data_IF_997370015158
#
_entry.id   IF_997370015158
#
_cell.length_a   1.000
_cell.length_b   1.000
_cell.length_c   1.000
_cell.angle_alpha   90.00
_cell.angle_beta   90.00
_cell.angle_gamma   90.00
#
_symmetry.space_group_name_H-M   'P 1'
#
loop_
_entity.id
_entity.type
_entity.pdbx_description
1 polymer ?
#
# COMPACT_ATOMS: atom_id res chain seq x y z
N UNK A 1 -31.33 -22.74 14.64
CA UNK A 1 -32.19 -22.20 14.63
C UNK A 1 -32.40 -21.24 13.34
N UNK A 2 -32.71 -21.67 12.13
CA UNK A 2 -32.91 -20.89 11.35
C UNK A 2 -33.51 -19.66 11.06
N UNK A 3 -33.59 -18.52 11.15
CA UNK A 3 -34.78 -17.68 10.61
C UNK A 3 -34.09 -17.20 8.86
N UNK A 4 -36.27 -17.73 8.31
CA UNK A 4 -36.41 -17.42 7.34
C UNK A 4 -36.47 -16.00 6.91
N UNK A 5 -36.31 -15.14 5.75
CA UNK A 5 -36.53 -13.68 5.35
C UNK A 5 -37.70 -13.70 4.32
N UNK A 6 -38.62 -13.38 4.20
CA UNK A 6 -39.68 -13.68 3.14
C UNK A 6 -39.62 -12.17 1.99
N UNK A 7 -39.74 -13.06 1.01
CA UNK A 7 -39.77 -12.45 -0.69
C UNK A 7 -41.05 -11.20 -0.32
N UNK A 8 -40.55 -10.02 -0.81
CA UNK A 8 -41.68 -9.19 -1.27
C UNK A 8 -41.80 -9.12 -3.09
N UNK A 9 -42.54 -9.25 -3.98
CA UNK A 9 -42.79 -8.98 -5.35
C UNK A 9 -42.59 -7.21 -5.37
N UNK A 10 -41.81 -7.10 -6.54
CA UNK A 10 -42.10 -5.56 -6.97
C UNK A 10 -43.96 -5.37 -7.81
N UNK A 11 -43.90 -4.23 -8.14
CA UNK A 11 -45.39 -3.89 -9.19
C UNK A 11 -44.67 -3.35 -10.10
N UNK A 12 -45.51 -3.22 -11.14
CA UNK A 12 -45.47 -2.69 -12.74
C UNK A 12 -45.84 -1.20 -12.11
N UNK A 13 -45.18 -0.27 -12.89
CA UNK A 13 -45.86 0.49 -13.66
C UNK A 13 -45.24 0.90 -15.02
N UNK A 14 -45.92 1.28 -16.01
CA UNK A 14 -45.72 1.52 -17.67
C UNK A 14 -45.28 2.42 -18.11
N UNK A 15 -44.87 2.34 -19.15
CA UNK A 15 -44.34 3.92 -19.71
C UNK A 15 -45.01 4.82 -20.40
N UNK A 16 -44.91 6.28 -20.12
CA UNK A 16 -45.51 7.24 -21.37
C UNK A 16 -44.26 7.69 -22.33
N UNK A 17 -44.67 7.71 -23.47
CA UNK A 17 -44.36 8.09 -24.73
C UNK A 17 -44.20 9.29 -24.62
N UNK A 18 -43.32 10.46 -25.17
CA UNK A 18 -43.33 11.24 -25.84
C UNK A 18 -42.56 12.28 -26.54
N UNK A 19 -43.13 12.27 -27.74
CA UNK A 19 -42.99 12.71 -29.23
C UNK A 19 -42.68 14.03 -29.20
N UNK A 20 -41.60 14.78 -30.15
CA UNK A 20 -41.56 15.90 -30.55
C UNK A 20 -40.06 16.67 -30.66
N UNK A 21 -39.47 17.47 -31.40
CA UNK A 21 -39.86 17.50 -32.85
C UNK A 21 -38.01 18.26 -33.35
N UNK A 22 -38.13 18.08 -34.98
CA UNK A 22 -37.01 18.66 -35.50
C UNK A 22 -37.06 19.73 -35.65
N UNK A 23 -35.64 20.36 -35.50
CA UNK A 23 -35.48 22.03 -36.23
C UNK A 23 -33.84 22.05 -36.84
N UNK A 24 -33.94 21.83 -37.64
CA UNK A 24 -32.59 22.04 -38.76
C UNK A 24 -32.41 23.52 -38.87
N UNK A 25 -31.27 24.29 -38.69
CA UNK A 25 -30.82 25.15 -39.28
C UNK A 25 -29.19 25.24 -39.59
N UNK A 26 -29.33 24.98 -41.00
CA UNK A 26 -27.98 25.17 -41.40
C UNK A 26 -26.93 26.53 -41.32
N UNK A 27 -25.33 26.25 -41.43
CA UNK A 27 -24.53 27.80 -40.90
C UNK A 27 -23.05 27.53 -40.95
N UNK A 28 -22.92 28.03 -42.13
CA UNK A 28 -21.43 27.94 -42.17
C UNK A 28 -20.32 28.07 -41.97
N UNK A 29 -19.43 27.28 -42.26
CA UNK A 29 -17.71 27.00 -41.87
C UNK A 29 -17.46 28.54 -41.75
N UNK A 30 -16.34 28.48 -40.54
CA UNK A 30 -15.30 29.78 -40.25
C UNK A 30 -14.14 28.70 -39.87
N UNK A 31 -12.76 28.23 -40.55
CA UNK A 31 -12.06 27.79 -39.66
C UNK A 31 -11.17 29.25 -39.39
N UNK A 32 -10.76 28.86 -37.90
CA UNK A 32 -9.80 29.61 -37.22
C UNK A 32 -8.64 29.33 -37.27
N UNK A 33 -7.22 30.08 -37.89
CA UNK A 33 -6.06 29.61 -37.94
C UNK A 33 -5.84 29.44 -36.38
N UNK A 34 -4.65 28.73 -36.13
CA UNK A 34 -4.12 28.79 -35.07
C UNK A 34 -3.05 29.14 -34.78
N UNK A 35 -2.43 30.61 -33.67
CA UNK A 35 -1.63 31.03 -33.51
C UNK A 35 -0.76 29.91 -32.66
N UNK A 36 0.80 30.46 -33.47
CA UNK A 36 1.85 29.46 -32.57
C UNK A 36 1.81 29.63 -31.93
N UNK A 37 1.75 28.85 -30.70
CA UNK A 37 2.34 29.12 -29.17
C UNK A 37 4.05 28.90 -28.94
N UNK A 38 5.16 29.70 -29.11
CA UNK A 38 6.27 29.45 -28.26
C UNK A 38 6.09 29.07 -27.20
N UNK A 39 6.61 27.88 -27.02
CA UNK A 39 7.12 26.63 -25.59
C UNK A 39 8.08 28.05 -24.84
N UNK A 40 8.00 28.74 -24.27
CA UNK A 40 8.51 29.29 -22.70
C UNK A 40 8.84 28.29 -22.50
N UNK A 41 10.42 28.20 -22.22
CA UNK A 41 10.84 27.21 -20.69
C UNK A 41 10.89 28.09 -20.03
N UNK A 42 9.92 27.77 -19.17
CA UNK A 42 9.92 28.18 -17.52
C UNK A 42 11.02 27.10 -16.50
N UNK A 43 11.66 27.93 -16.51
CA UNK A 43 12.94 27.20 -15.35
C UNK A 43 11.77 27.15 -13.83
N UNK A 44 11.84 25.54 -14.02
CA UNK A 44 11.21 24.72 -12.37
C UNK A 44 11.97 26.13 -11.48
N UNK A 45 11.34 26.81 -10.51
CA UNK A 45 12.30 27.58 -9.57
C UNK A 45 12.90 26.60 -8.09
N UNK A 46 14.37 26.12 -8.54
CA UNK A 46 14.75 25.07 -7.43
C UNK A 46 14.71 26.47 -5.91
N UNK A 47 14.18 25.41 -5.31
CA UNK A 47 14.29 26.34 -3.82
C UNK A 47 13.08 26.64 -2.88
N UNK A 48 12.19 25.93 -2.91
CA UNK A 48 11.17 26.51 -1.48
C UNK A 48 12.00 26.31 -0.28
N UNK A 49 12.74 27.23 -0.31
CA UNK A 49 13.63 26.97 1.29
C UNK A 49 13.31 26.46 2.56
N UNK A 50 14.34 25.20 2.61
CA UNK A 50 14.15 24.29 3.88
C UNK A 50 14.11 24.85 5.10
N UNK A 51 13.25 24.52 5.35
CA UNK A 51 12.29 24.96 6.87
C UNK A 51 13.66 24.87 7.88
N UNK A 52 14.04 25.28 8.59
CA UNK A 52 15.10 25.65 9.55
C UNK A 52 15.01 24.88 10.54
N UNK A 53 13.84 24.07 10.71
CA UNK A 53 13.21 23.41 12.09
C UNK A 53 13.11 22.06 11.56
N UNK A 54 13.06 21.82 10.39
CA UNK A 54 12.98 20.61 9.58
C UNK A 54 14.39 20.14 9.28
N UNK A 55 15.54 21.06 9.44
CA UNK A 55 17.00 20.45 9.43
C UNK A 55 17.53 19.93 10.58
N UNK A 56 16.90 20.17 11.58
CA UNK A 56 17.49 20.31 13.38
C UNK A 56 16.54 18.70 13.52
N UNK A 57 15.43 18.31 13.01
CA UNK A 57 14.48 16.86 12.99
C UNK A 57 15.41 16.02 11.89
N UNK A 58 16.05 16.46 10.65
CA UNK A 58 16.51 15.47 10.48
C UNK A 58 18.59 15.47 10.75
N UNK A 59 18.89 16.12 11.71
CA UNK A 59 20.08 15.87 12.65
C UNK A 59 19.58 14.60 13.84
N UNK A 60 18.36 15.14 14.22
CA UNK A 60 18.09 14.95 15.47
C UNK A 60 17.61 13.02 15.08
N UNK A 61 16.87 13.35 14.25
CA UNK A 61 16.70 11.65 13.94
C UNK A 61 17.44 10.69 14.05
N UNK A 62 18.78 10.87 13.59
CA UNK A 62 19.30 9.72 13.67
C UNK A 62 20.23 9.71 14.92
N UNK A 63 20.15 11.04 16.46
CA UNK A 63 20.61 10.72 17.32
C UNK A 63 19.74 11.03 18.30
N UNK A 64 18.83 11.32 18.88
CA UNK A 64 17.85 11.14 19.74
C UNK A 64 18.24 9.41 19.90
N UNK A 65 18.90 9.44 20.52
CA UNK A 65 18.99 8.41 21.71
C UNK A 65 17.70 7.75 22.09
N UNK A 66 16.85 7.33 21.52
CA UNK A 66 15.48 6.59 21.93
C UNK A 66 16.11 5.76 23.30
N UNK A 67 16.06 6.58 24.76
CA UNK A 67 15.92 5.90 25.73
C UNK A 67 15.23 4.22 25.43
N UNK A 68 16.19 3.55 25.46
CA UNK A 68 15.87 1.99 25.66
C UNK A 68 15.17 1.92 27.10
N UNK A 69 13.55 1.88 26.78
CA UNK A 69 12.78 1.94 27.79
C UNK A 69 12.37 0.52 27.97
N UNK A 70 13.05 -0.18 27.48
CA UNK A 70 12.57 -1.84 27.65
C UNK A 70 11.26 -2.09 26.52
N UNK A 71 11.63 -3.20 26.06
CA UNK A 71 10.09 -3.45 25.28
C UNK A 71 9.62 -3.76 26.63
N UNK A 72 8.06 -3.32 25.65
CA UNK A 72 6.85 -3.90 26.75
C UNK A 72 6.59 -4.79 27.26
N UNK A 73 6.99 -5.98 27.93
CA UNK A 73 6.89 -7.18 28.47
C UNK A 73 5.80 -7.97 27.88
N UNK A 74 5.88 -9.24 27.17
CA UNK A 74 4.55 -9.67 26.69
C UNK A 74 3.34 -9.94 27.70
N UNK A 75 2.37 -9.77 27.05
CA UNK A 75 1.33 -9.84 27.83
C UNK A 75 0.71 -11.06 28.17
N UNK A 76 1.60 -12.14 28.13
CA UNK A 76 1.54 -13.57 28.74
C UNK A 76 0.60 -14.69 27.48
N UNK A 77 0.49 -13.71 26.42
CA UNK A 77 -0.81 -14.87 25.73
C UNK A 77 0.46 -14.57 24.44
N UNK A 78 0.70 -15.87 23.64
CA UNK A 78 1.48 -16.33 22.56
C UNK A 78 2.66 -15.89 22.43
N UNK A 79 3.61 -16.14 21.23
CA UNK A 79 5.19 -16.19 21.58
C UNK A 79 6.03 -15.08 20.55
N UNK A 80 6.62 -13.70 21.43
CA UNK A 80 7.04 -13.15 20.21
C UNK A 80 8.49 -13.63 19.56
N UNK A 81 8.68 -13.42 18.40
CA UNK A 81 9.31 -13.79 17.60
C UNK A 81 10.26 -12.60 16.64
N UNK A 82 11.43 -12.48 16.27
CA UNK A 82 12.07 -11.64 15.79
C UNK A 82 12.09 -12.13 14.22
N UNK A 83 11.93 -13.22 14.17
CA UNK A 83 11.66 -13.71 12.30
C UNK A 83 10.79 -14.56 11.75
N UNK A 84 9.87 -14.31 10.67
CA UNK A 84 9.00 -15.31 10.19
C UNK A 84 9.55 -15.61 8.61
N UNK A 85 9.32 -16.08 8.41
CA UNK A 85 9.31 -17.06 7.23
C UNK A 85 8.20 -17.92 6.75
N UNK A 86 7.76 -17.29 5.42
CA UNK A 86 6.91 -17.58 4.61
C UNK A 86 7.80 -18.67 3.21
N UNK A 87 7.00 -19.99 3.23
CA UNK A 87 7.71 -20.91 2.11
C UNK A 87 6.58 -21.42 1.14
N UNK A 88 7.12 -22.19 0.14
CA UNK A 88 5.99 -22.44 -1.44
C UNK A 88 5.12 -21.07 -1.31
N UNK A 89 5.36 -19.63 -1.65
CA UNK A 89 5.69 -18.64 -2.21
C UNK A 89 5.61 -18.78 -3.78
N UNK A 90 4.33 -18.66 -4.25
CA UNK A 90 4.32 -18.75 -5.58
C UNK A 90 4.22 -20.31 -6.19
N UNK A 91 3.37 -20.49 -7.34
CA UNK A 91 3.12 -21.43 -8.17
C UNK A 91 2.73 -21.20 -9.69
N UNK A 92 1.84 -22.34 -10.09
CA UNK A 92 0.87 -22.13 -11.30
C UNK A 92 -0.39 -21.84 -10.98
N UNK A 93 -1.04 -20.55 -11.63
CA UNK A 93 -2.53 -20.82 -10.94
C UNK A 93 -2.62 -19.88 -11.24
N UNK A 94 -3.85 -19.13 -11.37
CA UNK A 94 -4.59 -17.97 -11.57
C UNK A 94 -5.01 -17.09 -10.44
N UNK A 95 -4.89 -15.40 -11.13
CA UNK A 95 -5.85 -14.65 -10.13
C UNK A 95 -6.96 -13.46 -10.87
N UNK A 96 -7.94 -12.88 -10.00
CA UNK A 96 -8.75 -11.86 -10.78
C UNK A 96 -8.04 -10.41 -10.82
N UNK A 97 -7.39 -10.41 -11.82
CA UNK A 97 -6.53 -9.49 -11.89
C UNK A 97 -7.71 -8.17 -12.14
N UNK A 98 -7.52 -7.01 -11.42
CA UNK A 98 -8.34 -5.61 -11.55
C UNK A 98 -8.07 -4.84 -12.62
N UNK A 99 -9.02 -4.78 -13.57
CA UNK A 99 -8.95 -4.07 -15.04
C UNK A 99 -9.41 -3.08 -14.73
N UNK A 100 -10.27 -2.28 -14.10
CA UNK A 100 -10.91 -1.08 -13.85
C UNK A 100 -11.68 -1.06 -12.69
N UNK A 101 -12.07 0.20 -11.95
CA UNK A 101 -12.96 0.34 -11.44
C UNK A 101 -13.74 1.75 -11.94
N UNK A 102 -14.79 1.50 -11.54
CA UNK A 102 -15.84 2.63 -12.42
C UNK A 102 -16.24 3.95 -10.81
N UNK A 103 -16.45 4.74 -11.80
CA UNK A 103 -16.79 5.93 -10.73
C UNK A 103 -18.11 5.28 -10.12
N UNK A 104 -18.50 6.34 -9.01
CA UNK A 104 -19.39 5.92 -8.40
C UNK A 104 -19.20 6.00 -6.48
N UNK A 105 -20.48 6.25 -5.61
CA UNK A 105 -20.26 5.75 -4.47
C UNK A 105 -20.62 4.92 -3.67
N UNK A 106 -20.25 4.56 -2.90
CA UNK A 106 -20.70 2.96 -2.44
C UNK A 106 -21.55 3.11 -1.53
N UNK A 107 -22.20 2.30 -2.03
CA UNK A 107 -23.50 1.73 -1.77
C UNK A 107 -24.70 2.90 -2.07
N UNK A 108 -24.20 3.39 -3.09
CA UNK A 108 -25.39 4.57 -3.51
C UNK A 108 -25.61 3.98 -4.81
N UNK A 109 -24.54 4.14 -5.74
CA UNK A 109 -24.57 4.80 -7.07
C UNK A 109 -23.65 3.33 -8.52
N UNK A 110 -22.94 2.57 -7.29
CA UNK A 110 -21.98 1.61 -7.56
C UNK A 110 -22.66 0.25 -7.98
N UNK A 111 -22.52 0.32 -9.53
CA UNK A 111 -23.02 -1.40 -10.27
C UNK A 111 -22.38 -2.66 -9.70
N UNK A 112 -23.31 -3.44 -9.42
CA UNK A 112 -22.40 -5.07 -9.06
C UNK A 112 -21.24 -5.42 -9.58
N UNK A 113 -21.13 -4.37 -10.78
CA UNK A 113 -19.36 -5.19 -11.72
C UNK A 113 -18.73 -4.02 -11.40
N UNK A 114 -18.67 -3.61 -10.45
CA UNK A 114 -17.91 -2.16 -10.48
C UNK A 114 -16.29 -2.34 -10.17
N UNK A 115 -16.06 -2.94 -9.94
CA UNK A 115 -14.77 -3.51 -9.99
C UNK A 115 -14.80 -4.51 -10.93
N UNK A 116 -14.22 -3.99 -12.47
CA UNK A 116 -14.03 -5.13 -13.31
C UNK A 116 -12.89 -5.57 -13.47
N UNK A 117 -12.55 -6.89 -13.79
CA UNK A 117 -11.67 -7.95 -13.55
C UNK A 117 -11.42 -8.75 -14.74
N UNK A 118 -10.05 -9.35 -15.12
CA UNK A 118 -9.87 -10.43 -16.12
C UNK A 118 -8.79 -11.61 -15.20
N UNK A 119 -9.09 -12.34 -15.55
CA UNK A 119 -8.66 -13.75 -14.93
C UNK A 119 -7.07 -13.51 -15.87
N UNK A 120 -6.50 -14.09 -15.05
CA UNK A 120 -4.38 -13.47 -15.42
C UNK A 120 -3.82 -14.76 -14.68
N UNK A 121 -3.59 -15.92 -15.89
CA UNK A 121 -2.28 -16.68 -15.44
C UNK A 121 -1.27 -16.36 -14.65
N UNK A 122 -0.56 -16.49 -13.32
CA UNK A 122 0.59 -16.91 -12.88
C UNK A 122 1.00 -18.02 -13.06
N UNK A 123 2.48 -18.02 -12.75
CA UNK A 123 3.67 -19.08 -12.81
C UNK A 123 4.64 -18.11 -12.35
N UNK A 124 5.55 -19.62 -11.39
CA UNK A 124 6.97 -18.92 -11.03
C UNK A 124 6.63 -18.82 -9.40
N UNK A 125 8.14 -19.22 -8.94
CA UNK A 125 8.26 -18.31 -7.90
C UNK A 125 7.95 -16.82 -7.06
N UNK A 126 7.09 -16.70 -6.33
CA UNK A 126 7.10 -15.52 -5.91
C UNK A 126 5.45 -15.28 -6.16
N UNK A 127 4.98 -15.81 -7.44
CA UNK A 127 3.87 -15.40 -8.05
C UNK A 127 2.76 -15.45 -7.14
N UNK A 128 1.72 -14.25 -6.91
CA UNK A 128 1.55 -13.09 -7.52
C UNK A 128 2.93 -12.03 -7.06
N UNK A 129 3.45 -12.24 -6.12
CA UNK A 129 4.04 -11.06 -5.30
C UNK A 129 5.53 -10.98 -5.77
N UNK A 130 5.84 -11.27 -6.90
CA UNK A 130 7.08 -11.34 -7.68
C UNK A 130 6.53 -9.84 -9.15
N UNK A 131 5.00 -9.86 -9.02
CA UNK A 131 4.44 -8.17 -9.30
C UNK A 131 4.59 -7.21 -8.99
N UNK A 132 4.63 -6.08 -9.13
CA UNK A 132 4.50 -4.46 -8.41
C UNK A 132 3.58 -4.50 -7.23
N UNK A 133 4.38 -4.02 -6.56
CA UNK A 133 3.41 -4.06 -4.78
C UNK A 133 3.86 -2.51 -4.19
N UNK A 134 2.63 -2.29 -3.48
CA UNK A 134 3.23 -1.28 -2.56
C UNK A 134 3.15 -1.95 -1.12
N UNK A 135 3.34 -0.65 -0.19
CA UNK A 135 3.30 -0.70 1.21
C UNK A 135 2.42 0.32 1.68
N UNK A 136 2.06 -0.67 2.26
CA UNK A 136 0.94 0.13 3.20
C UNK A 136 1.07 0.56 4.43
N UNK A 137 0.33 1.51 5.25
CA UNK A 137 0.56 1.82 6.58
C UNK A 137 -0.94 2.41 7.03
N UNK A 138 -0.90 2.03 8.40
CA UNK A 138 -2.05 2.41 9.36
C UNK A 138 -1.19 3.03 10.44
N UNK A 139 -2.43 4.32 11.10
CA UNK A 139 -1.52 4.97 12.54
C UNK A 139 -2.33 4.24 13.50
N UNK A 140 -2.04 4.50 14.64
CA UNK A 140 -0.83 5.32 15.44
C UNK A 140 0.39 5.09 14.80
N UNK A 141 1.25 5.86 14.18
CA UNK A 141 2.25 5.33 13.65
C UNK A 141 3.78 5.87 13.73
N UNK A 142 4.67 6.25 13.55
CA UNK A 142 5.93 6.76 12.95
C UNK A 142 7.09 6.73 12.49
N UNK A 143 6.95 6.59 11.13
CA UNK A 143 7.90 6.80 10.25
C UNK A 143 9.34 7.18 10.22
N UNK A 144 10.19 6.35 10.52
CA UNK A 144 11.79 7.68 10.12
C UNK A 144 12.86 6.66 9.11
N UNK A 145 12.68 5.62 8.91
CA UNK A 145 13.50 5.60 7.56
C UNK A 145 12.78 4.59 6.59
N UNK A 146 12.93 4.48 5.06
CA UNK A 146 11.80 3.50 4.38
C UNK A 146 13.32 3.40 2.98
N UNK A 147 13.31 1.99 2.87
CA UNK A 147 14.21 1.14 1.73
C UNK A 147 13.89 0.62 0.92
N UNK A 148 13.74 0.76 -0.37
CA UNK A 148 13.55 -0.12 -0.99
C UNK A 148 14.83 -0.80 -2.00
N UNK A 149 15.17 -2.06 -1.85
CA UNK A 149 16.26 -2.86 -2.65
C UNK A 149 16.02 -3.83 -4.08
N UNK A 150 16.78 -3.77 -4.77
CA UNK A 150 16.54 -4.70 -5.65
C UNK A 150 17.98 -5.64 -5.76
N UNK A 151 18.14 -6.73 -6.48
CA UNK A 151 19.45 -7.58 -6.32
C UNK A 151 19.89 -7.26 -7.58
N UNK A 152 21.58 -7.34 -7.22
CA UNK A 152 22.59 -7.05 -8.13
C UNK A 152 23.36 -7.93 -8.35
N UNK A 153 24.68 -7.96 -9.55
CA UNK A 153 25.67 -8.72 -9.26
C UNK A 153 26.23 -9.39 -8.21
N UNK A 154 26.46 -7.87 -7.12
CA UNK A 154 27.36 -7.82 -5.71
C UNK A 154 26.90 -7.83 -4.86
N UNK A 155 25.57 -6.84 -5.16
CA UNK A 155 24.77 -6.86 -4.04
C UNK A 155 23.83 -5.94 -4.46
N UNK A 156 22.63 -5.79 -2.95
CA UNK A 156 21.26 -5.27 -3.42
C UNK A 156 21.52 -3.89 -3.43
N UNK A 157 21.22 -3.15 -4.44
CA UNK A 157 21.17 -2.06 -4.70
C UNK A 157 19.92 -0.74 -4.33
N UNK A 158 19.94 -0.25 -3.58
CA UNK A 158 18.98 0.79 -2.85
C UNK A 158 17.90 1.05 -4.55
N UNK A 159 16.88 1.41 -4.53
CA UNK A 159 16.23 2.43 -5.84
C UNK A 159 15.50 2.84 -5.25
N UNK A 160 14.96 2.86 -4.26
CA UNK A 160 14.06 3.84 -3.43
C UNK A 160 14.16 4.38 -2.26
N UNK A 161 14.37 5.58 -1.67
CA UNK A 161 14.07 5.68 -0.31
C UNK A 161 13.24 7.28 -0.03
N UNK A 162 13.26 6.71 1.56
CA UNK A 162 12.67 8.19 2.14
C UNK A 162 13.25 8.06 3.93
N UNK A 163 13.28 9.39 4.01
CA UNK A 163 13.29 9.72 5.61
C UNK A 163 12.76 11.24 5.77
N UNK A 164 12.44 11.65 7.09
CA UNK A 164 12.42 12.42 7.39
C UNK A 164 13.07 13.34 6.87
N UNK A 165 13.77 13.60 6.46
CA UNK A 165 14.98 14.69 5.85
C UNK A 165 15.29 14.55 3.97
N UNK A 166 14.22 13.99 3.51
CA UNK A 166 13.83 13.58 1.68
C UNK A 166 13.77 12.11 1.14
N UNK A 167 13.29 12.41 0.03
CA UNK A 167 12.91 11.35 -0.88
C UNK A 167 13.47 11.05 -1.97
N UNK A 168 13.80 9.96 -2.58
CA UNK A 168 14.50 9.27 -3.70
C UNK A 168 13.75 7.91 -4.42
N UNK A 169 12.60 8.09 -5.40
CA UNK A 169 12.31 7.72 -6.30
C UNK A 169 11.33 6.85 -5.69
N UNK A 170 10.42 7.88 -4.33
CA UNK A 170 9.19 7.06 -3.15
C UNK A 170 8.84 8.57 -3.27
N UNK A 171 6.89 8.28 -2.98
CA UNK A 171 5.99 9.24 -2.95
C UNK A 171 4.89 8.70 -2.36
N UNK A 172 4.43 9.13 -0.82
CA UNK A 172 3.29 8.80 -0.12
C UNK A 172 2.04 8.97 -0.77
N UNK A 173 1.25 8.09 -0.93
CA UNK A 173 -0.37 8.44 -1.05
C UNK A 173 -1.32 8.37 -0.19
N UNK A 174 -2.28 8.39 -0.43
CA UNK A 174 -3.74 8.15 0.47
C UNK A 174 -5.15 8.09 -0.59
N UNK A 175 -5.81 7.27 -0.20
CA UNK A 175 -6.72 7.11 -1.21
C UNK A 175 -8.11 7.96 -0.62
N UNK A 176 -7.85 9.23 -0.81
CA UNK A 176 -9.09 10.41 -0.27
C UNK A 176 -9.19 10.87 -1.94
N UNK A 177 -9.30 10.90 -2.81
CA UNK A 177 -9.53 11.33 -3.81
C UNK A 177 -9.06 13.02 -3.95
N UNK A 178 -10.08 13.83 -4.43
CA UNK A 178 -9.56 15.20 -4.65
C UNK A 178 -9.41 15.88 -5.88
N UNK A 179 -9.62 17.06 -6.23
CA UNK A 179 -8.72 17.99 -6.80
C UNK A 179 -7.37 17.94 -7.12
N UNK A 180 -6.78 17.84 -8.29
CA UNK A 180 -5.56 18.11 -8.50
C UNK A 180 -4.65 16.96 -8.39
N UNK A 181 -5.25 16.32 -7.60
CA UNK A 181 -4.82 14.53 -7.50
C UNK A 181 -5.17 13.86 -8.35
N UNK A 182 -5.83 14.09 -9.10
CA UNK A 182 -6.96 13.10 -10.16
C UNK A 182 -8.01 13.08 -9.09
N UNK A 183 -9.06 12.49 -9.95
CA UNK A 183 -10.33 12.14 -9.75
C UNK A 183 -10.28 11.31 -8.34
N UNK A 184 -11.32 10.88 -7.64
CA UNK A 184 -12.52 10.31 -7.35
C UNK A 184 -12.93 9.76 -6.68
N UNK A 185 -14.69 9.67 -6.28
CA UNK A 185 -14.81 8.52 -5.53
C UNK A 185 -15.13 7.36 -6.77
N UNK A 186 -14.44 6.80 -6.78
CA UNK A 186 -15.08 5.01 -6.84
C UNK A 186 -15.80 4.50 -6.31
N UNK A 187 -16.13 3.30 -6.86
CA UNK A 187 -17.24 2.21 -6.22
C UNK A 187 -16.56 1.39 -4.74
N UNK A 188 -15.18 1.25 -5.08
CA UNK A 188 -14.77 0.78 -3.92
C UNK A 188 -13.67 1.49 -2.97
N UNK A 189 -14.30 2.85 -3.15
CA UNK A 189 -13.68 3.99 -2.21
C UNK A 189 -13.40 5.05 -3.04
N UNK A 190 -12.50 5.71 -2.73
CA UNK A 190 -11.87 7.30 -3.01
C UNK A 190 -10.83 6.55 -3.65
N UNK A 191 -10.46 7.39 -4.92
CA UNK A 191 -9.05 7.00 -5.52
C UNK A 191 -7.93 7.42 -4.99
N UNK A 192 -7.05 6.85 -5.56
CA UNK A 192 -5.80 7.29 -5.23
C UNK A 192 -5.17 9.04 -5.59
N UNK A 193 -4.80 9.70 -4.38
CA UNK A 193 -4.28 10.96 -4.38
C UNK A 193 -3.41 10.87 -4.23
N UNK A 194 -1.97 11.93 -3.98
CA UNK A 194 -0.77 12.48 -3.04
C UNK A 194 -1.45 12.48 -1.56
N UNK A 195 -0.90 12.40 -1.04
CA UNK A 195 -0.94 12.46 0.43
C UNK A 195 -0.55 13.95 0.74
N UNK A 196 -1.12 14.69 1.98
CA UNK A 196 -0.64 15.61 2.25
C UNK A 196 0.73 15.11 3.38
N UNK A 197 1.35 16.16 4.23
CA UNK A 197 2.36 16.54 5.12
C UNK A 197 2.17 15.58 6.05
N UNK A 198 1.27 15.62 6.73
CA UNK A 198 0.63 14.39 7.48
C UNK A 198 -0.44 13.04 7.17
N UNK A 199 -0.79 13.15 5.76
CA UNK A 199 -1.62 11.93 5.58
C UNK A 199 -3.12 12.44 5.62
N UNK A 200 -3.41 12.99 6.16
CA UNK A 200 -4.98 13.70 6.52
C UNK A 200 -5.71 14.00 5.25
N UNK A 201 -5.26 14.61 4.45
CA UNK A 201 -6.02 15.40 3.32
C UNK A 201 -5.39 15.05 1.70
N UNK A 202 -5.46 14.74 1.11
CA UNK A 202 -5.52 15.08 -0.71
C UNK A 202 -3.99 16.08 -0.43
N UNK A 203 -3.20 15.80 -1.46
CA UNK A 203 -2.35 17.26 -2.04
C UNK A 203 -2.61 16.81 -3.78
N UNK A 204 -2.68 18.34 -4.08
CA UNK A 204 -2.36 18.45 -5.71
C UNK A 204 -1.19 17.93 -6.11
N UNK A 205 0.07 17.69 -5.77
CA UNK A 205 1.28 17.31 -6.44
C UNK A 205 2.03 16.10 -5.20
N UNK A 206 2.93 15.76 -5.22
CA UNK A 206 3.69 14.80 -3.83
C UNK A 206 4.07 15.95 -2.94
N UNK A 207 4.25 15.80 -1.81
CA UNK A 207 3.93 16.30 -0.68
C UNK A 207 5.22 15.76 0.18
N UNK A 208 5.92 16.41 0.66
CA UNK A 208 6.77 15.67 1.68
C UNK A 208 6.20 15.26 2.69
N UNK A 209 6.26 13.61 3.58
CA UNK A 209 5.54 13.08 4.63
C UNK A 209 6.62 13.44 5.83
N UNK A 210 5.87 13.99 7.09
CA UNK A 210 6.28 14.35 8.41
C UNK A 210 6.90 13.16 9.03
N UNK A 211 6.52 12.17 8.97
CA UNK A 211 7.09 10.59 9.27
C UNK A 211 5.86 10.34 10.05
N UNK A 212 4.76 11.07 10.58
CA UNK A 212 3.55 11.05 11.65
C UNK A 212 2.20 10.67 11.15
N UNK A 213 1.72 9.58 11.52
CA UNK A 213 0.62 9.21 11.01
C UNK A 213 -0.27 9.07 12.01
N UNK A 214 -1.28 9.95 12.27
CA UNK A 214 -2.07 9.75 12.99
C UNK A 214 -2.81 7.95 13.35
N UNK A 215 -3.66 7.98 14.33
CA UNK A 215 -4.34 6.83 14.57
C UNK A 215 -5.66 7.04 13.76
N UNK A 216 -5.94 5.52 12.63
CA UNK A 216 -6.58 5.59 11.70
C UNK A 216 -5.75 5.89 10.40
N UNK A 217 -5.54 6.55 10.26
CA UNK A 217 -4.91 7.37 9.20
C UNK A 217 -4.15 6.70 8.30
N UNK A 218 -4.52 6.12 7.37
CA UNK A 218 -3.84 5.10 6.16
C UNK A 218 -2.96 5.80 5.22
N UNK A 219 -1.84 5.43 4.73
CA UNK A 219 -1.08 5.95 3.62
C UNK A 219 -0.43 4.56 2.72
N UNK A 220 -0.27 4.58 1.61
CA UNK A 220 0.89 3.85 0.82
C UNK A 220 1.93 4.23 -0.08
N UNK A 221 3.05 3.52 -0.54
CA UNK A 221 3.86 4.05 -0.95
C UNK A 221 3.85 3.84 -2.52
N UNK A 222 4.43 4.07 -3.23
CA UNK A 222 4.85 4.05 -4.55
C UNK A 222 6.29 4.69 -5.42
N UNK A 223 6.94 4.56 -6.19
CA UNK A 223 7.97 4.90 -6.62
C UNK A 223 7.73 6.21 -7.64
N UNK A 224 8.39 7.17 -7.86
CA UNK A 224 7.85 8.05 -8.64
C UNK A 224 7.80 8.18 -9.94
N UNK A 225 7.99 7.06 -10.48
CA UNK A 225 7.72 6.32 -12.02
C UNK A 225 6.08 6.46 -12.07
N UNK A 226 6.01 7.40 -13.45
CA UNK A 226 4.43 8.01 -13.77
C UNK A 226 4.47 6.34 -14.48
N UNK A 227 2.88 6.08 -14.13
CA UNK A 227 2.23 4.86 -14.46
C UNK A 227 1.60 5.81 -15.80
N UNK A 228 2.10 5.75 -17.24
CA UNK A 228 1.65 6.33 -18.46
C UNK A 228 1.00 5.43 -19.43
N UNK A 229 -0.34 5.07 -19.00
CA UNK A 229 -1.16 4.10 -19.62
C UNK A 229 -3.11 4.34 -19.63
N UNK A 230 -3.24 3.91 -20.81
CA UNK A 230 -4.47 4.07 -21.02
C UNK A 230 -4.95 2.21 -20.19
N UNK A 231 -5.77 2.54 -19.06
CA UNK A 231 -6.28 1.63 -17.86
C UNK A 231 -6.32 0.04 -18.10
N UNK A 232 -5.58 -0.43 -19.47
CA UNK A 232 -5.65 -1.68 -19.70
C UNK A 232 -3.71 -2.13 -19.59
N UNK A 233 -2.80 -1.41 -19.33
CA UNK A 233 -1.31 -1.62 -19.22
C UNK A 233 -1.11 -2.78 -17.97
N UNK A 234 -1.04 -3.76 -18.45
CA UNK A 234 -0.71 -4.93 -17.35
C UNK A 234 -0.24 -4.09 -16.25
N UNK A 235 0.89 -3.54 -16.24
CA UNK A 235 1.85 -3.26 -14.82
C UNK A 235 1.28 -2.31 -13.94
N UNK A 236 0.81 -1.10 -14.61
CA UNK A 236 0.06 -0.06 -13.71
C UNK A 236 -1.03 -0.55 -13.09
N UNK A 237 -1.57 0.32 -12.16
CA UNK A 237 -2.26 0.58 -11.39
C UNK A 237 -3.99 0.87 -12.24
N UNK A 238 -4.91 1.49 -11.72
CA UNK A 238 -6.01 1.97 -12.84
C UNK A 238 -5.30 3.32 -12.99
N UNK A 239 -6.33 3.78 -14.31
CA UNK A 239 -5.80 4.90 -14.74
C UNK A 239 -6.81 6.10 -13.99
N UNK A 240 -7.69 5.72 -12.68
CA UNK A 240 -8.50 6.87 -12.20
C UNK A 240 -7.40 6.96 -11.30
N UNK A 241 -7.43 8.54 -11.05
CA UNK A 241 -6.66 9.02 -9.90
C UNK A 241 -5.07 8.73 -10.19
N UNK A 242 -3.99 9.24 -9.47
CA UNK A 242 -2.30 8.88 -9.44
C UNK A 242 -2.49 8.25 -9.66
N UNK A 243 -1.70 7.45 -10.74
CA UNK A 243 -0.79 6.29 -10.61
C UNK A 243 0.57 6.38 -11.19
N UNK A 244 0.98 5.24 -10.00
CA UNK A 244 2.40 5.12 -10.38
C UNK A 244 3.19 3.59 -10.02
N UNK A 245 4.27 3.12 -10.63
CA UNK A 245 4.55 1.84 -10.65
C UNK A 245 5.33 1.72 -8.83
N UNK A 246 4.61 0.45 -8.88
CA UNK A 246 5.43 -0.04 -7.30
C UNK A 246 7.02 -0.29 -7.92
N UNK A 247 6.87 -1.73 -7.13
CA UNK A 247 8.41 -2.52 -6.76
C UNK A 247 7.67 -3.90 -7.12
N UNK A 248 8.63 -4.38 -8.27
CA UNK A 248 8.52 -6.02 -9.05
C UNK A 248 9.53 -6.51 -8.34
N UNK A 249 9.67 -8.12 -9.17
CA UNK A 249 10.50 -8.82 -8.36
C UNK A 249 11.04 -9.57 -7.74
N UNK A 250 11.94 -9.88 -7.46
CA UNK A 250 12.76 -10.13 -6.04
C UNK A 250 12.91 -8.83 -5.69
N UNK A 251 12.82 -8.59 -4.07
CA UNK A 251 13.01 -6.97 -3.28
C UNK A 251 13.03 -7.21 -1.89
N UNK A 252 13.56 -6.34 -1.85
CA UNK A 252 13.65 -5.84 0.00
C UNK A 252 12.93 -4.40 0.16
N UNK A 253 11.74 -4.67 1.10
CA UNK A 253 11.67 -3.64 1.68
C UNK A 253 11.96 -2.96 3.44
N UNK A 254 12.70 -2.46 3.62
CA UNK A 254 13.61 -2.15 4.79
C UNK A 254 12.81 -0.79 5.25
N UNK A 255 12.17 -1.30 6.40
CA UNK A 255 11.51 0.16 7.32
C UNK A 255 11.50 0.53 8.90
N UNK A 256 11.83 1.39 9.33
CA UNK A 256 12.11 1.74 10.88
C UNK A 256 10.46 2.25 11.42
N UNK A 257 10.19 1.88 11.92
CA UNK A 257 9.15 2.28 12.60
C UNK A 257 8.47 2.28 14.03
N UNK A 258 8.02 3.34 14.41
CA UNK A 258 7.66 2.98 16.21
C UNK A 258 6.27 3.45 15.53
N UNK A 259 5.31 1.98 16.53
CA UNK A 259 3.75 2.35 16.69
C UNK A 259 3.30 2.35 18.13
N UNK A 260 3.40 3.71 18.63
CA UNK A 260 3.14 4.36 19.76
C UNK A 260 1.62 3.68 19.99
N UNK A 261 0.87 3.53 21.53
CA UNK A 261 -0.32 3.11 21.71
C UNK A 261 -1.01 4.66 21.58
N UNK A 262 -2.02 4.54 21.36
CA UNK A 262 -3.37 5.37 21.01
C UNK A 262 -4.36 5.49 22.32
N UNK A 263 -3.74 6.76 22.97
CA UNK A 263 -4.14 6.87 24.15
C UNK A 263 -5.57 7.61 24.84
N UNK A 264 -6.34 8.16 23.73
CA UNK A 264 -7.94 8.60 23.32
C UNK A 264 -8.93 7.40 23.24
N UNK A 265 -10.07 8.06 23.23
CA UNK A 265 -11.24 6.87 23.47
C UNK A 265 -11.40 5.96 21.98
N UNK A 266 -11.39 4.60 22.12
CA UNK A 266 -11.53 3.73 21.41
C UNK A 266 -12.72 3.29 21.37
N UNK A 267 -13.34 4.52 19.77
CA UNK A 267 -14.95 4.31 19.37
C UNK A 267 -15.09 3.17 18.36
N UNK A 268 -13.84 3.07 17.53
CA UNK A 268 -14.30 2.76 16.41
C UNK A 268 -13.37 1.61 16.06
N UNK A 269 -13.18 0.73 15.30
CA UNK A 269 -12.90 -0.55 14.64
C UNK A 269 -11.35 -0.44 14.26
N UNK A 270 -10.66 0.86 14.14
CA UNK A 270 -9.64 0.90 13.90
C UNK A 270 -8.41 1.57 15.03
N UNK A 271 -9.52 1.54 16.23
CA UNK A 271 -8.42 2.63 16.83
C UNK A 271 -7.24 1.82 17.83
N UNK A 272 -6.13 2.75 17.55
CA UNK A 272 -4.65 1.68 18.61
C UNK A 272 -4.56 0.13 17.50
N UNK A 273 -4.58 0.01 16.54
CA UNK A 273 -4.73 -0.75 15.82
C UNK A 273 -3.79 -0.73 14.51
N UNK A 274 -2.31 -0.04 14.71
CA UNK A 274 -1.28 -0.01 13.42
C UNK A 274 -1.03 -1.16 12.90
N UNK A 275 -0.76 -0.92 11.56
CA UNK A 275 -0.14 -1.98 10.83
C UNK A 275 0.34 -1.43 9.08
N UNK A 276 1.35 -2.14 8.88
CA UNK A 276 2.31 -1.92 7.90
C UNK A 276 1.64 -3.60 7.02
N UNK A 277 1.34 -3.21 5.96
CA UNK A 277 0.49 -4.26 5.14
C UNK A 277 1.49 -4.38 3.87
N UNK A 278 1.05 -5.16 2.65
CA UNK A 278 1.45 -4.91 1.18
C UNK A 278 0.63 -5.05 0.59
N UNK A 279 -0.02 -4.81 -0.48
CA UNK A 279 -0.72 -5.21 -1.85
C UNK A 279 0.09 -5.28 -3.18
N UNK A 280 -0.53 -5.72 -4.26
CA UNK A 280 -0.73 -5.26 -5.77
C UNK A 280 -0.65 -3.39 -5.83
N UNK A 281 0.15 -3.32 -5.95
CA UNK A 281 0.10 -1.98 -6.72
C UNK A 281 -1.26 -1.52 -7.70
N UNK A 282 -1.57 -2.12 -8.43
CA UNK A 282 -2.81 -2.12 -9.56
C UNK A 282 -4.14 -1.89 -8.71
N UNK A 283 -3.74 -2.12 -7.10
CA UNK A 283 -5.27 -2.21 -6.85
C UNK A 283 -5.01 -0.84 -5.42
N UNK A 284 -6.07 -0.35 -5.43
CA UNK A 284 -6.09 0.89 -4.59
C UNK A 284 -6.47 0.27 -3.05
N UNK A 285 -5.77 1.07 -2.28
CA UNK A 285 -5.94 0.22 -0.66
C UNK A 285 -7.71 0.12 -0.28
N UNK A 286 -8.02 1.44 -0.24
CA UNK A 286 -9.40 0.74 0.36
C UNK A 286 -10.51 0.33 -0.65
N UNK A 287 -10.04 -0.03 -1.67
CA UNK A 287 -10.66 -1.27 -2.70
C UNK A 287 -10.44 -2.53 -2.35
N UNK A 288 -9.29 -2.67 -1.91
CA UNK A 288 -8.87 -4.39 -1.56
C UNK A 288 -9.81 -5.36 -1.30
N UNK A 289 -10.72 -5.38 -0.11
CA UNK A 289 -11.94 -5.92 0.05
C UNK A 289 -12.82 -6.38 -1.55
N UNK A 290 -13.52 -4.95 -1.59
CA UNK A 290 -14.14 -5.19 -3.11
C UNK A 290 -13.70 -5.39 -3.90
N UNK A 291 -12.49 -5.12 -4.31
CA UNK A 291 -11.74 -5.93 -5.73
C UNK A 291 -11.33 -7.11 -5.47
N UNK A 292 -11.28 -7.73 -4.01
CA UNK A 292 -10.46 -9.05 -3.96
C UNK A 292 -8.92 -9.24 -3.95
N UNK A 293 -8.48 -8.09 -3.29
CA UNK A 293 -7.07 -8.93 -3.17
C UNK A 293 -6.64 -9.79 -2.63
N UNK A 294 -7.43 -9.93 -1.90
CA UNK A 294 -7.03 -11.06 -0.71
C UNK A 294 -7.96 -12.52 -1.06
N UNK A 295 -8.20 -12.62 -2.52
CA UNK A 295 -9.05 -14.21 -2.50
C UNK A 295 -8.25 -15.00 -2.96
N UNK A 296 -8.63 -16.11 -2.44
CA UNK A 296 -8.00 -17.40 -2.22
C UNK A 296 -8.59 -18.36 -3.61
N UNK A 297 -8.27 -19.73 -3.80
CA UNK A 297 -8.04 -20.28 -4.93
C UNK A 297 -7.98 -19.72 -6.21
N UNK A 298 -8.11 -21.06 -7.16
CA UNK A 298 -7.77 -20.46 -8.60
C UNK A 298 -8.88 -20.48 -9.55
N UNK A 299 -9.38 -18.76 -9.95
CA UNK A 299 -8.71 -17.90 -9.65
C UNK A 299 -9.02 -17.09 -8.29
N UNK A 300 -7.73 -16.76 -7.58
CA UNK A 300 -7.62 -16.08 -6.55
C UNK A 300 -8.04 -14.52 -6.73
N UNK A 301 -7.28 -13.85 -6.29
CA UNK A 301 -6.98 -12.40 -5.23
C UNK A 301 -5.54 -12.33 -5.90
N UNK A 302 -5.19 -10.73 -6.03
CA UNK A 302 -3.69 -10.40 -6.44
C UNK A 302 -2.55 -10.69 -5.74
N UNK A 303 -3.12 -11.71 -4.66
CA UNK A 303 -2.20 -11.28 -3.03
C UNK A 303 -2.27 -9.99 -2.00
N UNK A 304 -1.94 -10.27 -0.63
CA UNK A 304 -1.86 -9.24 0.39
C UNK A 304 -0.57 -10.39 1.20
N UNK A 305 -0.10 -9.26 1.91
CA UNK A 305 1.01 -9.82 2.86
C UNK A 305 0.95 -8.90 3.93
N UNK A 306 0.19 -9.09 5.12
CA UNK A 306 0.07 -8.40 6.43
C UNK A 306 1.85 -8.77 7.27
N UNK A 307 2.83 -7.79 7.15
CA UNK A 307 4.07 -7.48 7.69
C UNK A 307 3.75 -7.54 9.32
N UNK A 308 3.24 -6.45 9.48
CA UNK A 308 3.41 -6.50 11.21
C UNK A 308 1.92 -5.70 11.70
N UNK A 309 0.94 -6.77 11.78
CA UNK A 309 -0.61 -6.05 11.67
C UNK A 309 -1.31 -5.80 13.24
N UNK A 310 -1.36 -5.00 13.74
CA UNK A 310 -2.25 -5.32 15.53
C UNK A 310 -3.49 -5.31 15.16
N UNK A 311 -4.48 -6.60 15.94
CA UNK A 311 -5.51 -6.57 15.44
C UNK A 311 -6.81 -6.18 15.98
N UNK A 312 -7.98 -5.79 15.70
CA UNK A 312 -8.96 -5.89 16.39
C UNK A 312 -9.41 -6.12 17.08
N UNK A 313 -9.51 -6.22 19.10
CA UNK A 313 -9.81 -7.63 19.72
C UNK A 313 -8.70 -8.52 20.33
N UNK A 314 -7.70 -8.28 19.80
CA UNK A 314 -6.29 -8.77 20.04
C UNK A 314 -5.79 -7.92 20.86
N UNK A 315 -4.51 -8.76 20.98
CA UNK A 315 -3.32 -8.14 22.37
C UNK A 315 -2.76 -7.09 21.48
N UNK A 316 -2.98 -5.70 22.15
CA UNK A 316 -2.83 -3.84 21.50
C UNK A 316 -1.11 -4.38 21.23
N UNK A 317 -0.35 -5.23 22.06
CA UNK A 317 1.08 -5.35 21.43
C UNK A 317 1.64 -6.16 20.76
N UNK A 318 0.76 -7.12 20.12
CA UNK A 318 0.95 -7.74 18.87
C UNK A 318 0.75 -7.73 17.91
N UNK A 319 1.67 -7.74 16.91
CA UNK A 319 1.87 -7.47 15.64
C UNK A 319 2.17 -8.73 14.77
N UNK A 320 0.95 -9.18 14.26
CA UNK A 320 0.76 -10.55 13.61
C UNK A 320 1.10 -10.12 12.19
N UNK A 321 1.37 -11.49 11.95
CA UNK A 321 1.56 -11.70 9.75
C UNK A 321 0.75 -12.37 9.52
N UNK A 322 0.17 -12.12 8.39
CA UNK A 322 -0.79 -13.00 7.50
C UNK A 322 -0.12 -13.23 6.17
N UNK A 323 -0.87 -13.86 5.22
CA UNK A 323 -0.35 -14.13 3.80
C UNK A 323 -1.58 -14.27 3.01
N UNK A 324 -2.04 -14.07 2.27
CA UNK A 324 -2.92 -14.42 1.31
C UNK A 324 -2.82 -14.47 -0.49
N UNK A 325 -3.65 -15.17 -1.04
CA UNK A 325 -2.90 -15.51 -2.26
C UNK A 325 -3.80 -16.65 -3.19
N UNK A 326 -3.32 -16.62 -4.44
CA UNK A 326 -4.24 -17.42 -4.87
C UNK A 326 -4.58 -19.58 -4.79
N UNK A 327 -3.16 -19.47 -3.89
CA UNK A 327 -2.92 -20.53 -3.15
C UNK A 327 -3.59 -21.23 -1.66
N UNK A 328 -3.64 -20.09 -1.52
CA UNK A 328 -4.22 -20.10 0.23
C UNK A 328 -4.10 -19.03 1.11
N UNK A 329 -4.46 -19.21 2.35
CA UNK A 329 -3.72 -18.55 3.48
C UNK A 329 -3.23 -19.25 4.43
N UNK A 330 -2.28 -18.52 5.07
CA UNK A 330 -1.33 -18.64 5.95
C UNK A 330 -1.21 -17.35 7.37
N UNK A 331 -0.49 -17.40 8.47
CA UNK A 331 -0.66 -16.76 9.43
C UNK A 331 0.36 -16.98 10.51
N UNK A 332 0.76 -16.32 11.23
CA UNK A 332 1.56 -16.22 12.29
C UNK A 332 0.48 -17.31 13.51
N UNK A 333 -0.19 -17.23 13.58
CA UNK A 333 -1.19 -18.10 14.35
C UNK A 333 -0.92 -17.17 16.29
N UNK A 334 -0.29 -17.86 16.97
CA UNK A 334 -0.51 -17.22 18.30
C UNK A 334 0.81 -16.65 18.44
N UNK A 335 2.12 -16.69 17.40
CA UNK A 335 3.01 -16.20 17.08
C UNK A 335 3.10 -14.42 16.57
N UNK A 336 3.66 -13.60 17.01
CA UNK A 336 3.99 -12.21 16.64
C UNK A 336 5.32 -11.47 16.77
N UNK A 337 5.21 -10.38 16.22
CA UNK A 337 6.21 -9.44 16.13
C UNK A 337 5.90 -8.63 17.51
N UNK A 338 6.98 -8.48 18.22
CA UNK A 338 6.46 -7.51 19.55
C UNK A 338 6.25 -6.30 18.68
N UNK A 339 5.01 -5.45 18.99
CA UNK A 339 4.81 -4.29 18.54
C UNK A 339 5.89 -3.14 19.22
N UNK A 340 6.50 -2.10 18.07
CA UNK A 340 7.44 -1.31 18.58
C UNK A 340 6.52 -0.19 19.63
N UNK A 341 6.40 -0.17 20.83
CA UNK A 341 5.68 1.22 21.51
C UNK A 341 6.51 2.04 21.72
N UNK A 342 6.99 1.95 22.42
CA UNK A 342 8.56 2.82 23.05
C UNK A 342 9.48 3.00 22.50
N UNK A 343 10.24 2.20 21.70
CA UNK A 343 10.84 2.17 20.57
C UNK A 343 10.70 2.39 19.12
N UNK A 344 11.43 2.43 18.10
CA UNK A 344 11.24 2.25 16.84
C UNK A 344 11.87 0.67 16.70
N UNK A 345 11.29 -0.06 15.66
CA UNK A 345 11.83 -0.70 15.14
C UNK A 345 12.65 -1.10 13.82
N UNK A 346 13.09 -2.06 13.39
CA UNK A 346 13.38 -1.88 11.46
C UNK A 346 12.76 -3.00 10.91
N UNK A 347 11.63 -3.10 10.13
CA UNK A 347 11.28 -4.38 9.57
C UNK A 347 12.18 -4.47 7.95
N UNK A 348 12.36 -5.60 8.28
CA UNK A 348 13.36 -6.17 6.76
C UNK A 348 12.20 -6.65 6.26
N UNK A 349 11.37 -6.69 4.92
CA UNK A 349 11.16 -7.51 4.50
C UNK A 349 11.45 -8.11 2.87
N UNK A 350 12.21 -9.25 2.84
CA UNK A 350 12.69 -10.06 1.78
C UNK A 350 12.09 -10.76 0.92
N UNK A 351 11.76 -10.33 -0.43
CA UNK A 351 10.83 -11.23 -1.43
C UNK A 351 12.23 -11.85 -2.03
N UNK A 352 12.08 -13.01 -2.12
CA UNK A 352 13.22 -14.16 -2.33
C UNK A 352 13.19 -15.05 -3.82
N UNK A 353 13.33 -14.45 -4.76
CA UNK A 353 13.28 -15.34 -6.06
C UNK A 353 13.44 -16.79 -6.15
N UNK A 354 13.36 -17.35 -5.02
CA UNK A 354 13.38 -19.53 -4.09
C UNK A 354 11.38 -19.09 -3.92
N UNK A 355 11.58 -18.36 -3.87
CA UNK A 355 9.39 -18.60 -3.55
C UNK A 355 9.84 -18.04 -1.96
N UNK A 356 10.25 -17.86 -1.46
CA UNK A 356 10.70 -17.71 -0.19
C UNK A 356 10.32 -16.30 0.27
N UNK A 357 9.52 -15.75 1.12
CA UNK A 357 8.97 -14.24 2.02
C UNK A 357 9.80 -14.50 3.37
N UNK A 358 10.61 -13.89 3.52
CA UNK A 358 11.46 -13.59 4.76
C UNK A 358 11.23 -12.44 5.37
N UNK A 359 10.48 -12.28 6.40
CA UNK A 359 10.49 -10.92 8.13
C UNK A 359 11.37 -10.79 8.63
N UNK A 360 11.69 -9.98 9.61
CA UNK A 360 12.35 -9.86 10.31
C UNK A 360 12.24 -8.41 11.15
N UNK A 361 12.00 -8.70 12.49
CA UNK A 361 11.70 -7.54 13.12
C UNK A 361 13.37 -7.14 13.86
N UNK A 362 14.29 -6.20 13.62
CA UNK A 362 15.25 -5.96 14.13
C UNK A 362 15.11 -4.63 15.04
N UNK A 363 16.54 -4.45 16.05
CA UNK A 363 16.61 -3.28 16.46
C UNK A 363 16.32 -1.90 15.39
N UNK A 364 16.39 -0.91 16.06
CA UNK A 364 16.27 0.34 15.42
C UNK A 364 17.61 0.68 14.26
N UNK A 365 19.13 0.51 15.20
CA UNK A 365 19.87 1.00 15.09
C UNK A 365 20.92 -0.71 13.94
N UNK A 366 20.12 -1.82 13.92
CA UNK A 366 20.46 -2.86 13.62
C UNK A 366 21.02 -2.46 11.84
N UNK A 367 19.99 -1.48 11.50
CA UNK A 367 20.34 -1.34 10.16
C UNK A 367 20.60 -0.11 9.42
N UNK A 368 21.33 0.35 8.60
CA UNK A 368 22.08 1.87 8.27
C UNK A 368 21.32 2.75 6.91
N UNK A 369 20.10 2.04 6.65
CA UNK A 369 19.29 2.14 5.52
C UNK A 369 20.24 2.81 4.29
N UNK A 370 22.33 2.46 4.40
CA UNK A 370 22.65 2.47 3.09
C UNK A 370 22.70 1.99 1.80
N UNK A 371 23.55 2.84 0.69
CA UNK A 371 22.61 2.46 -0.81
C UNK A 371 23.18 0.94 -1.38
N UNK A 372 23.68 0.52 -0.38
CA UNK A 372 23.61 -1.19 -1.43
C UNK A 372 23.46 -2.01 0.18
N UNK A 373 22.92 -3.22 0.21
CA UNK A 373 23.24 -4.48 1.09
C UNK A 373 23.90 -5.38 0.31
N UNK A 374 25.10 -5.96 1.65
CA UNK A 374 25.84 -7.19 0.62
C UNK A 374 25.01 -8.72 0.17
N UNK A 375 25.42 -9.30 -0.57
CA UNK A 375 24.81 -10.47 -0.41
C UNK A 375 24.83 -11.49 0.64
N UNK A 376 26.05 -11.09 0.97
CA UNK A 376 26.66 -11.76 2.77
C UNK A 376 25.65 -11.85 3.51
N UNK A 377 25.10 -10.15 3.87
CA UNK A 377 24.23 -9.56 4.56
C UNK A 377 22.61 -10.52 4.58
N UNK A 378 22.19 -10.41 3.03
CA UNK A 378 20.78 -10.98 2.40
C UNK A 378 20.79 -12.17 3.03
N UNK A 379 22.17 -13.36 2.45
CA UNK A 379 22.15 -14.45 2.72
C UNK A 379 22.22 -14.78 4.40
N UNK A 380 22.86 -14.44 4.87
CA UNK A 380 22.97 -14.26 6.90
C UNK A 380 21.01 -13.86 6.84
N UNK A 381 20.22 -12.86 6.82
CA UNK A 381 19.22 -12.70 7.32
C UNK A 381 18.13 -14.22 6.21
N UNK A 382 18.32 -14.39 5.57
CA UNK A 382 17.25 -15.54 4.62
C UNK A 382 17.64 -16.81 5.35
N UNK A 383 18.89 -16.74 6.30
CA UNK A 383 19.41 -18.30 6.42
C UNK A 383 18.97 -18.01 8.40
N UNK A 384 18.37 -16.99 8.97
CA UNK A 384 17.98 -16.78 9.97
C UNK A 384 16.55 -17.92 10.13
N UNK A 385 16.31 -18.47 11.21
CA UNK A 385 15.33 -19.65 11.88
C UNK A 385 14.88 -18.58 12.97
N UNK A 386 13.07 -18.98 12.85
CA UNK A 386 12.16 -18.70 13.31
C UNK A 386 10.76 -18.99 13.52
N UNK A 387 9.83 -18.53 13.25
CA UNK A 387 8.78 -18.66 12.59
C UNK A 387 8.46 -19.29 11.27
N UNK A 388 7.85 -20.33 10.85
CA UNK A 388 7.77 -20.77 9.37
C UNK A 388 6.64 -20.92 9.32
N UNK A 389 6.17 -20.53 8.08
CA UNK A 389 4.56 -20.57 7.58
C UNK A 389 4.39 -21.04 6.54
N UNK A 390 4.22 -21.41 6.08
CA UNK A 390 4.18 -22.39 4.04
C UNK A 390 2.28 -22.26 3.62
N UNK A 391 1.98 -21.62 2.71
CA UNK A 391 1.38 -21.74 1.73
C UNK A 391 1.09 -23.23 1.30
N UNK A 392 0.16 -23.82 1.20
CA UNK A 392 -1.04 -25.07 0.89
C UNK A 392 0.28 -25.73 -0.41
#
# INVERSE_FOLDING_TARGET
>A
MMKTWMKRSPSRLTPLLLSALLGSACGTTQTPEEPGSERSDTEVPADVGANPLAAADCAAGHSAALKDLGDDLPDGTGTPVSTMSILNVGGTGSYQRVTNMLPGVWGQTCPSNACQKATTSVSGALAPFNEEMTVNFRGPMELYDIAVYRPGSGSWSRVSSWNRCGSTNLTFFNNLGGTGSGEWTLCGGNSQSYASADGKTAAAAPTRFTGSLANRTEMNILSDQPCIGTGDSSECGFYRGVTRHGWGGAKIFAIRARMPRYTGPKTEYYDDVPAIWMLNARVVRTAQYGCNCRGMGSPGGCGELDVAEVLHGESPLHATSTIYSFEGATGSGPNYFQRPVNESATFIVIFDASGKIQMLRLKADAFDFGDTVSNTTVSGWLARTGLTMSLP
#
